data_IF_290983273587
#
_entry.id   IF_290983273587
#
_cell.length_a   1.000
_cell.length_b   1.000
_cell.length_c   1.000
_cell.angle_alpha   90.00
_cell.angle_beta   90.00
_cell.angle_gamma   90.00
#
_symmetry.space_group_name_H-M   'P 1'
#
loop_
_entity.id
_entity.type
_entity.pdbx_description
1 polymer ?
#
# COMPACT_ATOMS: atom_id res chain seq x y z
N UNK A 1 51.25 13.15 -62.84
CA UNK A 1 50.44 12.41 -62.28
C UNK A 1 50.33 12.12 -60.70
N UNK A 2 49.92 12.96 -60.15
CA UNK A 2 50.07 13.52 -58.67
C UNK A 2 49.04 12.17 -57.85
N UNK A 3 50.08 11.50 -57.54
CA UNK A 3 49.61 10.43 -56.19
C UNK A 3 48.84 11.38 -54.94
N UNK A 4 47.78 11.25 -54.73
CA UNK A 4 46.89 11.75 -53.15
C UNK A 4 47.06 10.76 -52.36
N UNK A 5 48.13 10.08 -51.61
CA UNK A 5 47.49 9.26 -50.46
C UNK A 5 46.47 9.58 -49.78
N UNK A 6 45.63 8.92 -48.82
CA UNK A 6 44.53 9.40 -47.54
C UNK A 6 45.27 9.17 -46.77
N UNK A 7 45.60 10.46 -45.44
CA UNK A 7 46.14 10.77 -44.80
C UNK A 7 45.73 9.54 -43.62
N UNK A 8 45.87 8.27 -43.30
CA UNK A 8 45.42 7.54 -42.43
C UNK A 8 45.30 7.92 -40.66
N UNK A 9 44.01 8.30 -40.58
CA UNK A 9 43.80 9.14 -39.24
C UNK A 9 44.33 8.20 -38.41
N UNK A 10 45.40 8.38 -37.56
CA UNK A 10 45.96 7.33 -36.07
C UNK A 10 44.88 7.58 -34.85
N UNK A 11 44.03 6.25 -34.68
CA UNK A 11 43.15 6.53 -33.77
C UNK A 11 44.50 5.73 -32.52
N UNK A 12 44.18 6.55 -31.35
CA UNK A 12 44.52 6.73 -30.33
C UNK A 12 43.91 5.37 -29.61
N UNK A 13 44.75 4.76 -28.60
CA UNK A 13 43.92 3.41 -28.45
C UNK A 13 44.26 4.22 -26.95
N UNK A 14 42.76 3.28 -25.86
CA UNK A 14 42.67 3.50 -24.05
C UNK A 14 44.35 2.95 -23.68
N UNK A 15 45.05 3.84 -22.70
CA UNK A 15 45.16 3.36 -21.78
C UNK A 15 45.25 2.21 -21.08
N UNK A 16 45.63 1.06 -20.19
CA UNK A 16 45.45 0.08 -19.13
C UNK A 16 45.07 0.85 -18.04
N UNK A 17 45.99 2.11 -17.31
CA UNK A 17 45.47 2.78 -16.27
C UNK A 17 44.29 3.86 -16.91
N UNK A 18 43.49 3.91 -18.01
CA UNK A 18 42.63 4.63 -18.26
C UNK A 18 41.07 4.32 -18.13
N UNK A 19 41.53 2.90 -18.03
CA UNK A 19 40.14 2.02 -18.04
C UNK A 19 40.05 1.49 -16.26
N UNK A 20 41.41 1.14 -15.78
CA UNK A 20 41.38 1.33 -14.26
C UNK A 20 41.19 2.00 -13.55
N UNK A 21 41.36 3.11 -13.56
CA UNK A 21 40.30 4.53 -13.36
C UNK A 21 39.27 4.49 -13.38
N UNK A 22 38.60 4.51 -14.50
CA UNK A 22 37.21 4.27 -14.93
C UNK A 22 36.70 3.14 -14.59
N UNK A 23 36.80 2.55 -14.53
CA UNK A 23 36.09 0.88 -14.07
C UNK A 23 36.17 0.77 -12.33
N UNK A 24 37.20 1.78 -11.37
CA UNK A 24 37.53 2.66 -9.82
C UNK A 24 36.25 3.02 -9.73
N UNK A 25 36.22 4.67 -10.46
CA UNK A 25 35.65 5.27 -10.27
C UNK A 25 33.81 4.81 -10.61
N UNK A 26 33.29 4.14 -11.62
CA UNK A 26 32.24 3.50 -11.58
C UNK A 26 32.49 2.85 -10.18
N UNK A 27 32.61 1.74 -9.73
CA UNK A 27 32.48 1.23 -9.08
C UNK A 27 32.24 1.07 -7.50
N UNK A 28 32.52 2.74 -6.86
CA UNK A 28 32.70 3.53 -6.08
C UNK A 28 30.90 4.24 -6.03
N UNK A 29 30.58 4.80 -7.48
CA UNK A 29 29.66 5.56 -7.65
C UNK A 29 28.13 3.71 -7.85
N UNK A 30 28.48 3.25 -8.10
CA UNK A 30 27.52 2.05 -8.17
C UNK A 30 27.38 1.43 -6.92
N UNK A 31 27.81 1.77 -5.87
CA UNK A 31 27.50 1.34 -4.45
C UNK A 31 26.94 2.15 -3.88
N UNK A 32 27.11 3.80 -3.85
CA UNK A 32 26.32 4.41 -3.27
C UNK A 32 24.46 4.65 -4.21
N UNK A 33 24.34 4.47 -5.54
CA UNK A 33 23.23 4.42 -6.42
C UNK A 33 22.43 3.33 -5.65
N UNK A 34 22.86 1.73 -5.48
CA UNK A 34 22.33 0.77 -4.97
C UNK A 34 21.78 1.26 -3.40
N UNK A 35 22.22 1.47 -2.53
CA UNK A 35 21.76 1.64 -1.30
C UNK A 35 20.68 2.88 -1.31
N UNK A 36 20.79 3.97 -2.34
CA UNK A 36 19.63 4.86 -2.24
C UNK A 36 18.58 4.31 -3.06
N UNK A 37 18.54 3.60 -4.25
CA UNK A 37 17.51 3.04 -4.82
C UNK A 37 16.65 2.15 -3.85
N UNK A 38 17.04 1.15 -3.01
CA UNK A 38 16.36 0.33 -1.69
C UNK A 38 15.54 1.02 -1.20
N UNK A 39 15.46 2.44 -0.22
CA UNK A 39 15.36 3.11 0.32
C UNK A 39 14.12 4.11 -0.65
N UNK A 40 14.28 4.76 -1.62
CA UNK A 40 13.31 4.80 -2.79
C UNK A 40 12.15 4.35 -2.82
N UNK A 41 12.28 3.04 -3.07
CA UNK A 41 11.44 1.99 -3.52
C UNK A 41 10.51 1.83 -2.33
N UNK A 42 11.30 1.81 -1.08
CA UNK A 42 9.98 1.85 0.05
C UNK A 42 9.12 2.56 0.21
N UNK A 43 9.81 4.02 -0.20
CA UNK A 43 8.95 5.41 0.12
C UNK A 43 8.08 5.24 -0.94
N UNK A 44 8.21 4.73 -1.96
CA UNK A 44 7.08 4.96 -3.13
C UNK A 44 6.31 4.05 -3.17
N UNK A 45 6.62 2.52 -2.74
CA UNK A 45 5.29 1.68 -1.94
C UNK A 45 4.72 2.44 -0.99
N UNK A 46 5.35 2.78 0.21
CA UNK A 46 4.28 3.67 1.15
C UNK A 46 3.46 5.04 0.62
N UNK A 47 3.81 5.68 -0.76
CA UNK A 47 3.06 6.78 -0.81
C UNK A 47 1.72 5.91 -1.85
N UNK A 48 2.68 4.82 -2.51
CA UNK A 48 1.09 4.11 -3.68
C UNK A 48 0.39 3.32 -2.45
N UNK A 49 0.47 3.38 -1.08
CA UNK A 49 -0.71 2.53 -0.34
C UNK A 49 -1.18 3.55 0.14
N UNK A 50 -0.67 4.82 0.57
CA UNK A 50 -1.43 6.30 0.70
C UNK A 50 -2.77 6.61 -0.11
N UNK A 51 -2.31 6.69 -1.82
CA UNK A 51 -3.17 6.61 -2.48
C UNK A 51 -3.91 5.89 -3.00
N UNK A 52 -3.79 4.47 -2.29
CA UNK A 52 -4.96 3.55 -2.76
C UNK A 52 -5.58 3.74 -1.41
N UNK A 53 -5.16 3.76 -0.42
CA UNK A 53 -6.22 4.40 0.67
C UNK A 53 -7.30 5.03 0.50
N UNK A 54 -6.80 6.24 0.08
CA UNK A 54 -7.50 7.73 -0.77
C UNK A 54 -8.80 7.06 -2.02
N UNK A 55 -8.01 6.36 -2.92
CA UNK A 55 -9.05 6.53 -3.64
C UNK A 55 -10.09 4.77 -3.16
N UNK A 56 -9.56 4.25 -2.96
CA UNK A 56 -10.39 3.26 -1.96
C UNK A 56 -12.03 4.08 -1.46
N UNK A 57 -11.17 4.88 -0.32
CA UNK A 57 -11.78 6.18 0.48
C UNK A 57 -12.64 6.53 -0.49
N UNK A 58 -12.60 7.54 -1.81
CA UNK A 58 -13.52 8.27 -2.25
C UNK A 58 -14.57 7.07 -3.06
N UNK A 59 -14.04 5.90 -3.40
CA UNK A 59 -15.14 5.05 -4.04
C UNK A 59 -16.14 4.29 -2.88
N UNK A 60 -15.46 3.92 -1.54
CA UNK A 60 -16.56 3.52 -0.88
C UNK A 60 -17.68 4.56 -0.40
N UNK A 61 -17.39 6.19 -0.39
CA UNK A 61 -17.73 7.02 -0.35
C UNK A 61 -19.26 7.94 -1.17
N UNK A 62 -18.50 7.19 -2.60
CA UNK A 62 -19.35 6.96 -3.66
C UNK A 62 -20.59 5.58 -3.37
N UNK A 63 -20.05 4.41 -3.18
CA UNK A 63 -21.04 3.67 -3.06
C UNK A 63 -22.20 4.00 -1.63
N UNK A 64 -21.70 4.73 -0.69
CA UNK A 64 -22.56 4.97 0.06
C UNK A 64 -23.36 5.92 -0.20
N UNK A 65 -23.39 7.42 -1.14
CA UNK A 65 -23.98 8.18 -1.55
C UNK A 65 -25.06 7.79 -3.08
N UNK A 66 -24.63 6.69 -3.55
CA UNK A 66 -25.35 5.96 -4.04
C UNK A 66 -26.87 4.93 -3.08
N UNK A 67 -26.25 3.53 -2.65
CA UNK A 67 -27.24 2.84 -1.72
C UNK A 67 -27.65 3.61 0.41
N UNK A 68 -26.58 4.62 0.30
CA UNK A 68 -27.56 4.88 1.39
C UNK A 68 -26.64 4.58 2.95
N UNK A 69 -25.92 3.57 2.42
CA UNK A 69 -25.15 2.84 3.06
C UNK A 69 -23.43 2.36 2.75
N UNK A 70 -22.70 1.88 3.56
CA UNK A 70 -21.40 1.42 3.19
C UNK A 70 -21.20 0.06 2.92
N UNK A 71 -20.24 -0.10 1.75
CA UNK A 71 -20.15 -1.76 1.52
C UNK A 71 -20.09 -2.74 1.99
N UNK A 72 -20.51 -3.95 2.47
CA UNK A 72 -20.01 -4.84 3.36
C UNK A 72 -18.88 -5.55 2.72
N UNK A 73 -18.23 -5.90 4.20
CA UNK A 73 -16.86 -6.74 4.05
C UNK A 73 -17.08 -8.57 3.42
N UNK A 74 -16.23 -9.00 2.47
CA UNK A 74 -16.77 -10.12 2.36
C UNK A 74 -16.59 -11.31 3.52
N UNK A 75 -15.81 -11.07 4.48
CA UNK A 75 -16.19 -11.46 5.96
C UNK A 75 -17.35 -10.99 6.63
N UNK A 76 -18.31 -10.05 6.67
CA UNK A 76 -19.71 -9.74 7.12
C UNK A 76 -19.00 -8.69 7.68
N UNK A 77 -20.78 -8.38 8.28
CA UNK A 77 -20.47 -7.18 9.72
C UNK A 77 -19.64 -7.55 10.52
N UNK A 78 -18.74 -6.74 10.97
CA UNK A 78 -18.14 -6.35 12.19
C UNK A 78 -16.55 -7.11 12.15
N UNK A 79 -16.50 -7.67 10.89
CA UNK A 79 -15.48 -8.31 10.82
C UNK A 79 -13.98 -7.68 9.63
N UNK A 80 -13.46 -8.09 9.98
CA UNK A 80 -12.14 -7.41 9.10
C UNK A 80 -11.99 -8.39 7.58
N UNK A 81 -11.98 -7.81 6.58
CA UNK A 81 -11.78 -9.05 5.24
C UNK A 81 -10.61 -8.33 4.95
N UNK A 82 -9.95 -9.13 4.07
CA UNK A 82 -8.85 -8.85 2.71
C UNK A 82 -8.07 -9.63 1.57
N UNK A 83 -7.79 -8.85 0.66
CA UNK A 83 -7.19 -9.44 -0.28
C UNK A 83 -5.81 -10.21 -0.14
N UNK A 84 -5.65 -9.66 0.61
CA UNK A 84 -3.73 -9.56 0.21
C UNK A 84 -3.22 -10.74 1.60
N UNK A 85 -4.11 -10.30 2.60
CA UNK A 85 -3.64 -10.94 4.35
C UNK A 85 -4.49 -12.38 4.23
N UNK A 86 -3.75 -13.98 4.39
CA UNK A 86 -4.02 -15.05 4.61
C UNK A 86 -4.66 -15.14 5.97
N UNK A 87 -4.69 -13.76 7.19
CA UNK A 87 -5.12 -13.96 8.46
C UNK A 87 -6.58 -13.65 7.92
N UNK A 88 -7.07 -12.70 7.54
CA UNK A 88 -8.27 -12.23 6.99
C UNK A 88 -8.77 -12.10 5.95
N UNK A 89 -8.21 -13.22 5.03
CA UNK A 89 -8.97 -13.60 3.58
C UNK A 89 -10.23 -13.87 3.26
N UNK A 90 -10.84 -13.82 2.60
CA UNK A 90 -12.10 -14.04 1.79
C UNK A 90 -12.51 -15.03 2.39
N UNK A 91 -13.57 -15.60 2.33
CA UNK A 91 -13.71 -17.21 2.35
C UNK A 91 -13.87 -17.92 0.78
N UNK A 92 -14.09 -19.37 0.69
CA UNK A 92 -14.06 -19.41 -0.74
C UNK A 92 -15.32 -20.60 -1.00
N UNK A 93 -15.72 -20.45 -1.13
CA UNK A 93 -16.28 -19.18 -2.59
C UNK A 93 -16.35 -17.67 -2.18
N UNK A 94 -16.25 -16.84 -2.77
CA UNK A 94 -15.83 -15.36 -1.96
C UNK A 94 -17.36 -14.96 -1.12
N UNK A 95 -18.34 -15.56 -2.14
CA UNK A 95 -19.90 -15.26 -1.98
C UNK A 95 -20.86 -16.17 -0.96
N UNK A 96 -19.71 -16.84 -0.61
CA UNK A 96 -20.35 -17.81 0.69
C UNK A 96 -20.76 -16.77 1.45
N UNK A 97 -20.43 -16.05 2.59
CA UNK A 97 -21.31 -14.86 3.46
C UNK A 97 -21.99 -13.82 2.84
N UNK A 98 -21.23 -13.06 1.83
CA UNK A 98 -22.29 -12.55 1.29
C UNK A 98 -22.41 -12.24 -0.29
N UNK A 99 -23.58 -12.57 -0.48
CA UNK A 99 -24.31 -12.94 -2.00
C UNK A 99 -23.60 -11.58 -2.89
N UNK A 100 -23.08 -12.15 -4.20
CA UNK A 100 -22.74 -11.18 -5.07
C UNK A 100 -21.32 -10.09 -4.89
N UNK A 101 -20.66 -10.85 -3.74
CA UNK A 101 -19.27 -10.08 -3.15
C UNK A 101 -18.50 -10.59 -4.71
N UNK A 102 -17.83 -9.41 -4.82
CA UNK A 102 -16.92 -9.46 -5.77
C UNK A 102 -15.30 -9.39 -5.35
N UNK A 103 -15.42 -9.24 -3.83
CA UNK A 103 -13.47 -8.76 -3.57
C UNK A 103 -13.99 -8.43 -1.87
N UNK A 104 -12.52 -8.15 -1.75
CA UNK A 104 -12.74 -7.77 0.04
C UNK A 104 -13.52 -6.62 0.32
N UNK A 105 -14.26 -6.13 -0.67
CA UNK A 105 -15.16 -4.76 -0.10
C UNK A 105 -16.02 -4.96 -0.99
N UNK A 106 -17.18 -5.69 -0.75
CA UNK A 106 -18.55 -5.86 -1.48
C UNK A 106 -19.37 -5.20 -2.36
N UNK A 107 -19.01 -5.06 -3.76
CA UNK A 107 -20.12 -4.73 -4.55
C UNK A 107 -19.37 -3.33 -4.85
N UNK A 108 -18.26 -2.65 -4.84
CA UNK A 108 -17.16 -1.59 -5.19
C UNK A 108 -16.58 -1.83 -6.68
N UNK A 109 -16.56 -3.08 -6.80
CA UNK A 109 -15.69 -3.55 -8.68
C UNK A 109 -17.01 -4.05 -9.23
N UNK A 110 -17.45 -3.67 -10.41
CA UNK A 110 -16.29 -2.75 -11.26
C UNK A 110 -17.41 -1.07 -11.14
N UNK A 111 -17.95 -0.64 -10.89
CA UNK A 111 -18.96 0.33 -10.80
C UNK A 111 -18.28 1.42 -10.34
N UNK A 112 -17.73 1.63 -8.98
CA UNK A 112 -16.80 2.53 -8.40
C UNK A 112 -15.41 2.94 -8.44
N UNK A 113 -14.97 2.08 -8.81
CA UNK A 113 -14.17 1.72 -8.99
C UNK A 113 -13.29 0.25 -9.73
N UNK A 114 -12.65 0.28 -10.54
CA UNK A 114 -12.52 -0.55 -11.96
C UNK A 114 -11.86 -1.93 -11.39
N UNK A 115 -10.90 -1.78 -10.73
CA UNK A 115 -10.15 -2.91 -9.10
C UNK A 115 -9.74 -2.59 -8.36
N UNK A 116 -9.98 -3.37 -7.31
CA UNK A 116 -9.65 -3.46 -5.91
C UNK A 116 -7.90 -3.35 -5.57
N UNK A 117 -6.98 -2.57 -5.03
CA UNK A 117 -5.67 -2.68 -4.98
C UNK A 117 -5.11 -3.75 -4.35
N UNK A 118 -3.88 -3.87 -5.06
CA UNK A 118 -3.33 -5.08 -3.90
C UNK A 118 -2.15 -4.18 -3.33
N UNK A 119 -1.78 -4.87 -2.33
CA UNK A 119 -0.39 -4.09 -1.51
C UNK A 119 0.63 -4.13 -2.37
N UNK A 120 1.57 -3.48 -2.88
CA UNK A 120 3.28 -3.48 -3.55
C UNK A 120 3.73 -3.78 -3.01
N UNK A 121 3.86 -4.90 -2.09
CA UNK A 121 5.22 -5.34 -1.59
C UNK A 121 4.73 -6.80 -1.56
N UNK A 122 5.52 -7.70 -2.41
CA UNK A 122 5.62 -9.14 -2.22
C UNK A 122 5.92 -10.08 -1.29
N UNK A 123 6.57 -9.02 -0.20
CA UNK A 123 7.72 -10.04 0.72
C UNK A 123 6.83 -9.25 2.04
N UNK A 124 5.94 -8.71 2.05
CA UNK A 124 5.18 -8.65 3.51
C UNK A 124 4.95 -9.89 4.02
N UNK A 125 4.97 -9.66 5.23
CA UNK A 125 3.83 -10.67 6.72
C UNK A 125 2.90 -11.21 5.92
N UNK A 126 2.61 -12.58 6.22
CA UNK A 126 1.04 -13.29 5.85
C UNK A 126 -0.52 -12.45 5.90
N UNK A 127 -0.12 -11.80 7.87
CA UNK A 127 -1.04 -10.70 8.47
C UNK A 127 -1.18 -9.29 7.72
N UNK A 128 -0.65 -9.11 6.81
CA UNK A 128 -0.27 -7.41 6.31
C UNK A 128 -0.68 -7.89 4.90
N UNK A 129 -1.22 -6.08 4.88
CA UNK A 129 -2.05 -5.79 3.32
C UNK A 129 -2.86 -5.19 3.33
N UNK A 130 -3.86 -5.10 2.82
CA UNK A 130 -5.31 -3.94 2.92
C UNK A 130 -6.22 -4.56 3.46
N UNK A 131 -6.48 -4.11 5.09
CA UNK A 131 -7.99 -4.43 5.36
C UNK A 131 -8.80 -3.56 5.25
N UNK A 132 -10.12 -4.37 5.42
CA UNK A 132 -11.64 -3.58 5.81
C UNK A 132 -12.19 -4.22 6.60
N UNK A 133 -13.21 -3.12 7.19
CA UNK A 133 -14.27 -3.65 8.56
C UNK A 133 -15.26 -2.70 8.24
N UNK A 134 -16.23 -3.03 8.25
CA UNK A 134 -17.38 -2.30 8.35
C UNK A 134 -18.77 -2.65 9.50
N UNK A 135 -19.06 -1.19 10.06
CA UNK A 135 -20.35 -2.01 11.41
C UNK A 135 -21.71 -1.29 11.28
N UNK A 136 -22.82 -1.83 11.45
CA UNK A 136 -23.64 -1.41 11.15
C UNK A 136 -24.23 -2.79 11.13
N UNK A 137 -25.75 -3.16 11.24
CA UNK A 137 -26.42 -4.00 11.53
C UNK A 137 -26.39 -4.67 9.86
N UNK A 138 -27.06 -5.94 9.54
CA UNK A 138 -27.22 -6.11 8.12
C UNK A 138 -27.74 -5.69 7.30
N UNK A 139 -27.25 -4.65 6.27
CA UNK A 139 -27.49 -3.83 5.25
C UNK A 139 -27.44 -2.31 5.92
N UNK A 140 -27.07 -2.37 7.09
CA UNK A 140 -27.33 -0.78 7.36
C UNK A 140 -25.84 -0.39 8.00
N UNK A 141 -24.69 -0.70 7.08
CA UNK A 141 -23.49 -0.40 7.35
C UNK A 141 -23.16 1.21 7.56
N UNK A 142 -22.93 1.82 8.97
CA UNK A 142 -22.86 3.20 8.91
C UNK A 142 -21.70 4.04 9.32
N UNK A 143 -20.87 2.92 9.42
CA UNK A 143 -19.31 3.09 9.65
C UNK A 143 -18.28 2.09 9.44
N UNK A 144 -16.75 2.61 8.54
CA UNK A 144 -15.75 2.13 8.32
C UNK A 144 -15.02 2.30 8.66
N UNK A 145 -13.98 1.53 8.44
CA UNK A 145 -12.58 1.07 8.67
C UNK A 145 -11.63 0.83 7.50
N UNK A 146 -10.35 1.30 7.01
CA UNK A 146 -9.62 0.77 5.99
C UNK A 146 -8.19 1.05 6.40
N UNK A 147 -7.30 0.03 6.20
CA UNK A 147 -5.97 0.30 6.77
C UNK A 147 -5.08 -0.33 5.46
N UNK A 148 -3.44 0.05 5.42
CA UNK A 148 -2.60 -0.88 5.19
C UNK A 148 -2.06 -1.35 6.16
N UNK A 149 -2.34 -2.70 6.65
CA UNK A 149 -1.92 -2.98 7.95
C UNK A 149 -0.52 -3.67 8.03
N UNK A 150 0.28 -3.72 9.04
CA UNK A 150 2.00 -3.78 9.19
C UNK A 150 2.48 -3.80 7.63
N UNK A 151 2.23 -2.72 6.76
CA UNK A 151 2.53 -2.95 5.69
C UNK A 151 3.86 -1.27 4.70
N UNK A 152 3.78 -0.34 6.34
CA UNK A 152 4.42 0.76 6.38
C UNK A 152 5.83 0.41 6.45
N UNK A 153 7.02 0.71 5.30
CA UNK A 153 8.21 0.29 5.40
C UNK A 153 8.99 1.57 5.85
N UNK A 154 9.05 2.83 5.77
CA UNK A 154 9.59 3.49 5.97
C UNK A 154 9.38 4.85 6.16
N UNK A 155 8.14 5.29 5.95
CA UNK A 155 6.88 6.65 6.32
C UNK A 155 6.13 6.22 7.48
N UNK A 156 6.79 5.84 8.47
CA UNK A 156 5.91 5.25 9.75
C UNK A 156 5.30 6.77 9.96
N UNK A 157 3.99 6.22 10.96
CA UNK A 157 3.01 7.28 11.28
C UNK A 157 3.69 7.74 12.52
N UNK A 158 4.12 8.99 12.90
CA UNK A 158 4.79 9.32 14.06
C UNK A 158 3.80 10.23 14.96
N UNK A 159 2.86 10.56 14.90
CA UNK A 159 1.94 11.95 15.44
C UNK A 159 0.24 10.79 15.09
N UNK A 160 -0.48 10.92 16.22
CA UNK A 160 -1.69 10.89 16.23
C UNK A 160 -2.71 12.13 15.35
N UNK A 161 -1.92 13.00 15.37
CA UNK A 161 -2.60 14.06 14.36
C UNK A 161 -2.58 13.71 12.95
N UNK A 162 -1.86 12.98 12.41
CA UNK A 162 -1.71 12.02 11.19
C UNK A 162 -2.49 11.86 10.81
N UNK A 163 -2.94 12.02 9.44
CA UNK A 163 -4.32 11.56 8.48
C UNK A 163 -4.33 10.93 7.98
N UNK A 164 -3.71 9.33 8.05
CA UNK A 164 -3.35 8.31 7.96
C UNK A 164 -3.29 7.54 9.53
N UNK A 165 -3.57 8.36 10.62
CA UNK A 165 -3.16 7.29 11.73
C UNK A 165 -3.96 6.10 11.96
N UNK A 166 -3.57 5.33 12.32
CA UNK A 166 -4.56 4.16 12.73
C UNK A 166 -5.38 4.75 13.70
N UNK A 167 -4.83 5.63 14.90
CA UNK A 167 -5.79 5.96 15.91
C UNK A 167 -5.61 7.36 16.74
N UNK A 168 -6.56 8.20 16.30
CA UNK A 168 -6.32 10.12 15.98
C UNK A 168 -6.34 10.68 17.47
N UNK A 169 -5.57 9.59 18.61
CA UNK A 169 -5.73 9.67 20.05
C UNK A 169 -4.92 8.81 20.84
N UNK A 170 -4.03 9.22 21.97
CA UNK A 170 -3.74 8.52 22.70
C UNK A 170 -5.18 7.83 23.66
N UNK A 171 -5.25 6.67 23.51
CA UNK A 171 -6.76 6.47 24.22
C UNK A 171 -6.82 5.92 25.75
N UNK A 172 -7.45 7.01 26.74
CA UNK A 172 -6.94 6.64 27.73
C UNK A 172 -8.41 5.77 28.20
N UNK A 173 -9.12 5.80 27.35
CA UNK A 173 -10.58 4.41 27.50
C UNK A 173 -10.61 3.93 26.34
N UNK A 174 -9.89 2.91 26.08
CA UNK A 174 -9.78 1.58 26.09
C UNK A 174 -10.28 1.63 23.89
N UNK A 175 -9.61 2.54 23.34
CA UNK A 175 -9.74 2.82 22.32
C UNK A 175 -8.24 2.69 21.74
N UNK A 176 -8.24 1.50 20.76
CA UNK A 176 -6.94 1.44 19.65
C UNK A 176 -5.86 0.44 20.79
N UNK A 177 -6.47 -0.94 21.07
CA UNK A 177 -5.39 -1.44 21.62
C UNK A 177 -4.15 -1.97 20.86
N UNK A 178 -2.99 -1.96 20.98
CA UNK A 178 -1.59 -2.25 20.73
C UNK A 178 -2.15 -3.57 20.40
N UNK A 179 -2.25 -4.12 19.28
CA UNK A 179 -2.14 -5.59 18.93
C UNK A 179 -0.78 -5.88 19.40
N UNK A 180 -1.05 -6.89 20.08
CA UNK A 180 0.91 -7.08 20.45
C UNK A 180 1.61 -7.63 19.28
N UNK A 181 2.40 -6.89 19.00
CA UNK A 181 3.82 -7.03 18.50
C UNK A 181 3.64 -5.94 16.63
N UNK A 182 2.71 -5.01 16.94
CA UNK A 182 2.44 -4.59 15.68
C UNK A 182 2.22 -3.10 15.86
N UNK A 183 3.51 -2.36 15.84
CA UNK A 183 3.87 -0.62 15.66
C UNK A 183 2.60 -0.37 14.93
N UNK A 184 1.96 0.56 15.96
CA UNK A 184 0.73 1.66 14.94
C UNK A 184 1.89 2.24 13.93
N UNK A 185 2.68 2.76 13.92
CA UNK A 185 3.55 3.58 13.34
C UNK A 185 3.47 2.44 11.58
N UNK A 186 3.66 1.41 11.79
CA UNK A 186 3.58 0.07 10.55
C UNK A 186 2.30 0.21 9.63
N UNK A 187 1.09 0.88 10.31
CA UNK A 187 -0.32 0.76 9.74
C UNK A 187 -0.79 2.49 9.13
N UNK A 188 -1.35 2.46 8.12
CA UNK A 188 -1.91 3.17 7.39
C UNK A 188 -3.52 3.30 7.56
N UNK A 189 -4.38 4.17 7.88
CA UNK A 189 -5.68 3.95 8.05
C UNK A 189 -6.47 4.91 7.83
N UNK A 190 -7.92 4.97 7.16
CA UNK A 190 -8.65 5.84 6.86
C UNK A 190 -10.21 5.62 7.11
N UNK A 191 -10.74 6.16 8.20
CA UNK A 191 -12.21 5.65 8.46
C UNK A 191 -13.01 6.33 8.72
N UNK A 192 -14.67 6.29 8.89
CA UNK A 192 -15.42 7.07 8.93
C UNK A 192 -16.42 6.19 10.02
N UNK A 193 -16.80 7.38 11.47
CA UNK A 193 -17.47 7.16 11.94
C UNK A 193 -16.72 7.24 13.67
N UNK A 194 -17.99 7.63 14.30
CA UNK A 194 -17.33 7.70 15.70
C UNK A 194 -16.56 6.47 16.46
N UNK A 195 -16.76 4.88 16.28
CA UNK A 195 -16.10 3.88 16.65
C UNK A 195 -15.42 3.54 15.72
N UNK A 196 -15.36 3.51 14.69
CA UNK A 196 -14.31 3.39 13.42
C UNK A 196 -13.04 3.69 13.97
N UNK A 197 -12.70 4.61 14.44
CA UNK A 197 -11.51 5.43 14.79
C UNK A 197 -10.99 4.23 16.01
N UNK A 198 -11.85 2.96 16.39
CA UNK A 198 -11.44 2.87 17.96
C UNK A 198 -10.69 1.17 17.85
N UNK A 199 -10.90 0.74 16.30
CA UNK A 199 -11.13 -0.86 16.05
C UNK A 199 -9.56 -0.98 15.45
#
# INVERSE_FOLDING_TARGET
MVSIFPRQKKYQGFTLIEILIAVAIIGILSTITYATFSTSREIARDNLRKTDLKNLQVAIELYKAQYGRYPDSCNGNATWSSRDSETYACPTPINSVIPNCNGFICGLVPDFIAKLPADPDPGRPVSAGYLYRTVGGNGSASEYKLMAHVSVERAFIKDYDDEFARCPAPSTSGGCPALPGIPQAATYAVYKGVNAKNW
#
